data_IF_179680883546
#
_entry.id   IF_179680883546
#
_cell.length_a   1.000
_cell.length_b   1.000
_cell.length_c   1.000
_cell.angle_alpha   90.00
_cell.angle_beta   90.00
_cell.angle_gamma   90.00
#
_symmetry.space_group_name_H-M   'P 1'
#
loop_
_entity.id
_entity.type
_entity.pdbx_description
1 polymer ?
#
# COMPACT_ATOMS: atom_id res chain seq x y z
N UNK A 1 5.80 5.68 9.79
CA UNK A 1 7.21 5.21 8.57
C UNK A 1 8.22 6.56 8.68
N UNK A 2 9.39 5.91 8.06
CA UNK A 2 9.78 7.61 7.60
C UNK A 2 10.63 7.54 6.54
N UNK A 3 10.59 8.34 5.53
CA UNK A 3 11.34 8.32 4.14
C UNK A 3 12.29 9.58 4.65
N UNK A 4 13.59 9.87 4.09
CA UNK A 4 14.38 10.83 3.69
C UNK A 4 14.91 11.24 2.71
N UNK A 5 14.64 12.19 2.16
CA UNK A 5 14.88 12.66 0.71
C UNK A 5 15.72 14.09 0.66
N UNK A 6 16.89 14.45 -0.35
CA UNK A 6 17.29 15.81 -0.10
C UNK A 6 17.16 16.58 1.30
N UNK A 7 17.29 16.07 2.27
CA UNK A 7 17.47 16.60 3.63
C UNK A 7 16.25 17.04 4.37
N UNK A 8 14.96 16.53 3.67
CA UNK A 8 14.06 16.40 3.83
C UNK A 8 12.89 14.92 4.34
N UNK A 9 12.73 15.03 5.88
CA UNK A 9 12.23 13.88 6.78
C UNK A 9 10.76 13.85 6.49
N UNK A 10 10.40 12.61 5.54
CA UNK A 10 8.55 12.34 5.79
C UNK A 10 8.28 11.43 6.71
N UNK A 11 7.28 11.74 7.38
CA UNK A 11 6.78 11.15 8.85
C UNK A 11 5.75 10.79 8.97
N UNK A 12 5.45 9.65 8.70
CA UNK A 12 3.72 9.19 8.99
C UNK A 12 4.09 8.73 9.87
N UNK A 13 2.80 9.59 10.87
CA UNK A 13 2.31 9.99 12.33
C UNK A 13 0.98 9.73 12.41
N UNK A 14 0.73 8.79 12.05
CA UNK A 14 -0.64 7.96 12.16
C UNK A 14 -1.83 8.73 12.83
N UNK A 15 -2.64 9.44 13.25
CA UNK A 15 -3.48 10.27 13.74
C UNK A 15 -2.95 11.64 13.93
N UNK A 16 -2.08 11.81 13.89
CA UNK A 16 -1.14 12.99 14.29
C UNK A 16 -0.89 13.69 12.25
N UNK A 17 -1.28 12.76 11.19
CA UNK A 17 -1.23 12.98 10.23
C UNK A 17 0.44 12.80 9.60
N UNK A 18 0.86 13.55 8.15
CA UNK A 18 2.10 13.20 7.87
C UNK A 18 2.74 14.30 8.46
N UNK A 19 4.01 14.51 8.95
CA UNK A 19 4.79 15.22 9.01
C UNK A 19 5.86 15.74 8.42
N UNK A 20 6.67 16.68 7.83
CA UNK A 20 7.07 17.40 7.07
C UNK A 20 8.44 18.16 7.93
N UNK A 21 9.63 17.45 7.69
CA UNK A 21 10.80 18.13 8.82
C UNK A 21 11.90 18.71 7.72
N UNK A 22 12.66 19.91 7.45
CA UNK A 22 13.76 19.95 7.20
C UNK A 22 14.72 19.05 8.32
N UNK A 23 15.60 18.43 7.67
CA UNK A 23 16.84 17.86 8.42
C UNK A 23 18.13 17.45 7.99
N UNK A 24 18.26 18.75 7.22
CA UNK A 24 19.41 18.78 6.61
C UNK A 24 20.85 19.76 7.57
N UNK A 25 20.37 19.75 8.53
CA UNK A 25 20.88 19.83 9.95
C UNK A 25 20.28 18.14 10.71
N UNK A 26 20.38 17.37 10.75
CA UNK A 26 19.64 16.21 11.82
C UNK A 26 20.18 16.54 13.25
N UNK A 27 21.29 17.36 13.63
CA UNK A 27 20.94 17.66 15.10
C UNK A 27 19.70 18.65 15.32
N UNK A 28 19.75 19.43 14.31
CA UNK A 28 18.60 20.63 14.86
C UNK A 28 17.40 20.34 13.79
N UNK A 29 16.40 19.60 13.74
CA UNK A 29 15.37 19.25 12.85
C UNK A 29 14.18 20.72 12.89
N UNK A 30 14.05 21.05 11.66
CA UNK A 30 12.73 22.08 11.57
C UNK A 30 11.59 21.64 11.07
N UNK A 31 10.28 22.21 11.83
CA UNK A 31 8.89 21.67 11.03
C UNK A 31 8.64 22.58 9.53
N UNK A 32 8.78 22.04 8.95
CA UNK A 32 8.07 22.51 6.85
C UNK A 32 6.45 22.63 7.13
N UNK A 33 5.85 21.39 7.45
CA UNK A 33 4.49 20.96 6.86
C UNK A 33 3.77 19.94 7.76
N UNK A 34 2.80 19.57 7.72
CA UNK A 34 2.06 18.77 7.96
C UNK A 34 0.81 18.74 7.12
N UNK A 35 0.86 17.24 6.64
CA UNK A 35 -0.92 16.87 5.91
C UNK A 35 -1.72 16.08 6.34
N UNK A 36 -2.52 16.62 6.31
CA UNK A 36 -3.77 16.15 7.25
C UNK A 36 -3.41 15.78 8.79
N UNK A 37 -3.96 14.83 9.49
CA UNK A 37 -4.18 14.64 11.14
C UNK A 37 -4.50 15.58 11.61
N UNK A 38 -5.36 14.98 13.00
CA UNK A 38 -5.76 15.63 13.96
C UNK A 38 -5.11 16.82 14.56
N UNK A 39 -5.41 17.74 15.11
CA UNK A 39 -4.79 18.21 16.48
C UNK A 39 -4.55 17.89 17.79
N UNK A 40 -3.34 18.19 18.26
CA UNK A 40 -2.94 17.58 19.71
C UNK A 40 -4.02 17.45 20.79
N UNK A 41 -4.90 18.33 20.88
CA UNK A 41 -6.21 18.50 21.16
C UNK A 41 -7.54 17.22 21.65
N UNK A 42 -7.57 17.51 19.52
CA UNK A 42 -8.28 16.51 19.42
C UNK A 42 -8.03 15.01 19.91
N UNK A 43 -6.79 14.69 19.92
CA UNK A 43 -6.06 13.33 19.90
C UNK A 43 -5.64 13.23 21.40
N UNK A 44 -5.78 14.09 22.28
CA UNK A 44 -6.33 14.20 23.64
C UNK A 44 -7.59 13.82 24.32
N UNK A 45 -8.50 14.25 23.05
CA UNK A 45 -10.12 14.27 23.83
C UNK A 45 -10.47 12.80 23.99
N UNK A 46 -9.53 12.32 22.88
CA UNK A 46 -10.40 10.67 22.50
C UNK A 46 -10.35 9.75 23.40
N UNK A 47 -11.13 9.14 24.14
CA UNK A 47 -10.93 8.30 25.64
C UNK A 47 -11.79 6.81 25.20
N UNK A 48 -11.44 5.86 25.88
CA UNK A 48 -11.77 4.33 25.48
C UNK A 48 -11.74 3.84 24.16
N UNK A 49 -13.31 2.92 23.86
CA UNK A 49 -13.54 2.75 21.97
C UNK A 49 -13.43 3.71 21.32
N UNK A 50 -13.29 5.03 21.52
CA UNK A 50 -13.40 6.09 20.62
C UNK A 50 -12.19 5.79 20.26
N UNK A 51 -10.77 5.85 21.17
CA UNK A 51 -9.74 5.91 20.53
C UNK A 51 -9.29 5.19 19.88
N UNK A 52 -10.14 3.53 19.96
CA UNK A 52 -9.47 2.92 19.15
C UNK A 52 -10.12 3.04 17.78
N UNK A 53 -11.65 3.42 17.71
CA UNK A 53 -12.29 3.18 16.31
C UNK A 53 -11.74 4.72 15.67
N UNK A 54 -10.80 5.91 16.77
CA UNK A 54 -10.54 7.10 15.88
C UNK A 54 -8.96 6.59 15.21
N UNK A 55 -8.37 5.85 15.51
CA UNK A 55 -7.00 4.99 14.93
C UNK A 55 -7.34 3.76 14.10
N UNK A 56 -8.30 3.07 13.87
CA UNK A 56 -8.53 2.28 12.96
C UNK A 56 -9.18 2.80 11.95
N UNK A 57 -10.07 4.05 11.88
CA UNK A 57 -10.78 4.23 10.74
C UNK A 57 -10.11 5.46 10.39
N UNK A 58 -10.94 5.87 8.99
CA UNK A 58 -10.59 7.23 8.72
C UNK A 58 -10.81 7.95 9.18
N UNK A 59 -10.75 9.18 8.91
CA UNK A 59 -9.54 9.76 8.39
C UNK A 59 -8.46 9.54 8.98
N UNK A 60 -8.11 9.13 9.85
CA UNK A 60 -6.78 8.50 11.11
C UNK A 60 -5.95 7.93 10.00
N UNK A 61 -4.92 7.29 11.12
CA UNK A 61 -3.68 6.06 10.38
C UNK A 61 -2.71 6.89 9.48
N UNK A 62 -2.58 7.38 8.84
CA UNK A 62 -1.82 7.96 8.42
C UNK A 62 -0.08 7.21 8.22
N UNK A 63 -0.06 5.79 7.62
CA UNK A 63 0.73 4.83 7.88
C UNK A 63 2.52 4.84 7.11
N UNK A 64 2.30 5.45 6.14
CA UNK A 64 3.45 5.14 5.19
C UNK A 64 3.64 6.67 4.11
N UNK A 65 4.77 6.68 3.84
CA UNK A 65 5.10 7.32 3.07
C UNK A 65 6.05 8.10 2.34
N UNK A 66 6.46 8.26 1.11
CA UNK A 66 7.65 7.90 0.11
C UNK A 66 7.31 8.96 -0.83
N UNK A 67 8.47 8.77 -1.33
CA UNK A 67 8.80 10.31 -2.05
C UNK A 67 9.61 9.77 -3.34
N UNK A 68 9.37 10.34 -5.13
CA UNK A 68 10.23 9.76 -5.99
C UNK A 68 11.59 10.67 -6.45
N UNK A 69 11.83 11.77 -5.09
CA UNK A 69 12.45 12.67 -5.01
C UNK A 69 12.68 13.45 -6.06
N UNK A 70 12.15 13.85 -6.89
CA UNK A 70 11.51 15.11 -7.93
C UNK A 70 10.16 15.59 -7.38
N UNK A 71 9.27 15.59 -6.19
CA UNK A 71 8.66 16.33 -5.95
C UNK A 71 7.22 15.65 -5.71
N UNK A 72 7.33 14.59 -6.21
CA UNK A 72 6.06 13.88 -5.88
C UNK A 72 5.89 13.17 -4.49
N UNK A 73 5.07 12.97 -3.87
CA UNK A 73 4.86 12.78 -2.28
C UNK A 73 4.10 11.85 -2.41
N UNK A 74 3.84 10.29 -2.15
CA UNK A 74 2.48 9.14 -1.96
C UNK A 74 2.27 9.78 -0.18
N UNK A 75 1.25 10.00 0.32
CA UNK A 75 0.94 9.39 1.11
C UNK A 75 -0.55 8.21 1.52
N UNK A 76 -0.01 7.04 2.32
CA UNK A 76 -1.11 6.05 2.12
C UNK A 76 -1.12 6.06 4.01
N UNK A 77 -3.02 5.85 3.42
CA UNK A 77 -4.01 5.53 5.18
C UNK A 77 -3.91 4.04 5.32
N UNK A 78 -3.98 3.68 6.30
CA UNK A 78 -4.28 2.12 6.54
C UNK A 78 -5.65 1.95 7.71
N UNK A 79 -6.57 1.68 7.22
CA UNK A 79 -7.75 1.58 7.62
C UNK A 79 -8.63 0.74 7.45
N UNK A 80 -9.77 0.57 8.44
CA UNK A 80 -10.85 -0.42 8.32
C UNK A 80 -12.12 -0.05 8.45
N UNK A 81 -13.32 -0.82 8.27
CA UNK A 81 -14.33 -1.08 9.12
C UNK A 81 -14.16 -1.55 10.51
N UNK A 82 -14.24 -1.16 11.53
CA UNK A 82 -14.34 -1.77 12.66
C UNK A 82 -15.38 -1.23 13.45
N UNK A 83 -16.34 -0.36 12.90
CA UNK A 83 -18.18 0.02 13.11
C UNK A 83 -18.97 -0.70 12.31
N UNK A 84 -19.48 -1.14 11.75
CA UNK A 84 -19.92 -1.65 10.12
C UNK A 84 -21.35 -1.43 10.35
N UNK A 85 -22.03 -1.21 11.97
CA UNK A 85 -23.00 -1.30 11.74
C UNK A 85 -23.54 0.44 12.14
N UNK A 86 -22.64 1.31 12.06
CA UNK A 86 -22.34 2.67 11.98
C UNK A 86 -22.64 3.47 11.09
N UNK A 87 -23.13 2.83 10.16
CA UNK A 87 -23.02 3.49 8.65
C UNK A 87 -21.82 4.87 8.49
N UNK A 88 -21.09 5.12 9.43
CA UNK A 88 -20.31 6.41 9.65
C UNK A 88 -18.96 6.54 9.10
N UNK A 89 -19.09 5.58 8.24
CA UNK A 89 -17.87 5.51 6.63
C UNK A 89 -16.31 4.94 6.90
N UNK A 90 -16.34 3.69 8.04
CA UNK A 90 -15.29 3.42 8.52
C UNK A 90 -15.21 2.37 6.71
N UNK A 91 -13.98 1.70 6.44
CA UNK A 91 -13.41 1.34 5.20
C UNK A 91 -11.93 1.10 5.09
N UNK A 92 -11.59 0.39 4.16
CA UNK A 92 -10.44 0.67 3.38
C UNK A 92 -9.66 2.07 3.25
N UNK A 93 -8.12 1.92 3.94
CA UNK A 93 -7.33 3.51 3.47
C UNK A 93 -6.82 3.51 1.49
N UNK A 94 -7.26 5.11 1.49
CA UNK A 94 -6.38 5.26 -0.32
C UNK A 94 -4.82 5.39 -0.05
N UNK A 95 -4.20 5.24 -0.71
CA UNK A 95 -2.71 6.81 -1.31
C UNK A 95 -3.13 7.70 -2.05
N UNK A 96 -3.06 8.80 -1.17
CA UNK A 96 -3.14 10.27 -1.66
C UNK A 96 -1.61 10.96 -2.80
N UNK A 97 -1.45 10.99 -3.91
CA UNK A 97 -0.51 11.90 -4.31
C UNK A 97 -0.42 13.25 -4.33
N UNK A 98 0.85 14.04 -3.15
CA UNK A 98 0.66 15.22 -3.10
C UNK A 98 2.44 15.62 -4.24
N UNK A 99 2.17 17.25 -5.07
CA UNK A 99 2.75 17.84 -5.31
C UNK A 99 3.52 18.52 -4.10
N UNK A 100 4.47 17.81 -4.02
CA UNK A 100 5.72 18.42 -2.62
C UNK A 100 6.97 19.17 -3.17
N UNK A 101 7.07 19.89 -4.36
CA UNK A 101 8.01 20.20 -4.91
C UNK A 101 8.79 21.62 -3.59
N UNK A 102 7.33 22.01 -3.11
CA UNK A 102 8.04 23.06 -2.22
C UNK A 102 7.40 22.32 -0.99
N UNK A 103 8.30 21.08 -0.17
CA UNK A 103 7.67 20.53 1.00
C UNK A 103 6.99 21.37 2.59
N UNK A 104 7.28 22.92 2.10
CA UNK A 104 6.75 23.55 3.03
C UNK A 104 5.01 23.86 2.82
N UNK A 105 4.43 23.62 1.34
CA UNK A 105 2.78 23.77 1.05
C UNK A 105 2.82 22.52 -0.08
N UNK A 106 2.74 21.37 0.50
CA UNK A 106 2.61 19.90 0.14
C UNK A 106 0.81 20.70 -0.95
N UNK A 107 0.58 20.27 -2.05
CA UNK A 107 -0.75 20.33 -2.72
C UNK A 107 -1.17 19.20 -3.37
N UNK A 108 -2.47 18.86 -3.29
CA UNK A 108 -3.05 17.30 -3.22
C UNK A 108 -3.23 17.30 -5.13
N UNK A 109 -2.76 15.91 -5.21
CA UNK A 109 -2.71 15.88 -6.90
C UNK A 109 -4.37 14.87 -6.93
N UNK A 110 -3.93 13.74 -6.82
CA UNK A 110 -4.93 12.35 -7.15
C UNK A 110 -4.41 11.26 -5.85
N UNK A 111 -5.91 11.05 -5.72
CA UNK A 111 -6.48 9.52 -4.73
C UNK A 111 -6.48 8.03 -5.63
N UNK A 112 -5.50 7.29 -4.82
CA UNK A 112 -5.43 6.13 -5.34
C UNK A 112 -6.43 5.08 -4.75
N UNK A 113 -7.55 5.03 -5.05
CA UNK A 113 -8.42 4.07 -4.35
C UNK A 113 -8.11 2.66 -3.98
N UNK A 114 -8.40 2.30 -2.41
CA UNK A 114 -8.23 0.70 -2.56
C UNK A 114 -8.79 0.03 -3.18
N UNK A 115 -8.53 -1.29 -3.63
CA UNK A 115 -8.56 -2.16 -4.27
C UNK A 115 -10.43 -2.68 -3.72
N UNK A 116 -11.28 -2.99 -4.59
CA UNK A 116 -12.63 -3.68 -4.02
C UNK A 116 -12.77 -4.59 -2.92
N UNK A 117 -13.18 -4.49 -1.99
CA UNK A 117 -13.29 -5.46 -0.78
C UNK A 117 -15.12 -5.92 -1.19
N UNK A 118 -15.14 -7.50 -0.55
CA UNK A 118 -16.46 -7.62 -0.30
C UNK A 118 -17.08 -7.55 1.52
N UNK A 119 -15.51 -7.45 2.37
CA UNK A 119 -15.63 -7.37 3.70
C UNK A 119 -14.75 -6.66 4.23
N UNK A 120 -15.13 -5.44 4.52
CA UNK A 120 -14.24 -4.34 4.91
C UNK A 120 -13.43 -4.22 6.21
N UNK A 121 -14.20 -4.93 6.79
CA UNK A 121 -13.91 -5.20 8.21
C UNK A 121 -12.18 -6.04 8.68
N UNK A 122 -11.94 -6.02 9.72
CA UNK A 122 -10.82 -6.00 10.11
C UNK A 122 -10.62 -7.97 10.47
N UNK A 123 -11.97 -8.68 10.30
CA UNK A 123 -12.28 -10.35 10.32
C UNK A 123 -12.25 -10.64 8.72
N UNK A 124 -12.39 -9.43 8.15
CA UNK A 124 -13.28 -9.81 6.67
C UNK A 124 -11.88 -10.00 5.23
N UNK A 125 -11.91 -9.23 4.33
CA UNK A 125 -10.76 -8.92 3.38
C UNK A 125 -10.08 -7.55 3.13
N UNK A 126 -8.99 -7.20 4.17
CA UNK A 126 -9.01 -6.44 4.35
C UNK A 126 -8.18 -5.86 2.78
N UNK A 127 -8.43 -4.43 2.47
CA UNK A 127 -7.68 -4.29 1.17
C UNK A 127 -7.26 -3.08 1.36
N UNK A 128 -6.43 -2.67 2.61
CA UNK A 128 -6.52 -0.82 2.35
C UNK A 128 -4.83 -1.34 2.39
N UNK A 129 -4.66 0.71 2.32
CA UNK A 129 -3.09 0.68 1.27
C UNK A 129 -1.53 0.16 2.76
N UNK A 130 -0.86 -0.09 2.61
CA UNK A 130 0.41 -0.49 3.50
C UNK A 130 1.27 0.43 2.78
N UNK A 131 2.38 -0.57 2.85
CA UNK A 131 3.39 0.28 1.81
C UNK A 131 3.69 0.42 0.75
N UNK A 132 4.59 1.36 -0.29
CA UNK A 132 4.36 1.49 -1.18
C UNK A 132 5.69 2.08 -1.72
N UNK A 133 6.49 2.25 -2.94
CA UNK A 133 7.63 2.78 -3.44
C UNK A 133 7.81 3.36 -4.38
N UNK A 134 8.40 4.38 -5.08
CA UNK A 134 8.49 4.97 -6.00
C UNK A 134 9.83 4.52 -6.98
N UNK A 135 9.76 4.61 -8.16
CA UNK A 135 10.96 4.04 -9.05
C UNK A 135 10.86 4.99 -10.52
N UNK A 136 11.42 6.30 -10.60
CA UNK A 136 11.14 7.04 -11.73
C UNK A 136 9.80 7.14 -11.82
N UNK A 137 9.33 6.78 -13.22
CA UNK A 137 7.68 7.50 -13.32
C UNK A 137 6.59 6.11 -12.76
N UNK A 138 7.16 5.44 -11.70
CA UNK A 138 6.08 4.01 -11.89
C UNK A 138 6.11 4.33 -9.72
N UNK A 139 4.56 3.58 -9.51
CA UNK A 139 4.38 3.73 -8.38
C UNK A 139 4.34 2.19 -7.98
N UNK A 140 5.05 1.62 -6.68
CA UNK A 140 4.53 0.10 -6.64
C UNK A 140 3.73 -0.22 -5.45
N UNK A 141 2.54 -0.51 -5.22
CA UNK A 141 1.79 -0.63 -4.29
C UNK A 141 1.21 -2.01 -3.77
N UNK A 142 0.84 -1.42 -1.92
CA UNK A 142 0.68 -2.97 -1.91
C UNK A 142 -0.65 -2.97 -0.78
N UNK A 143 -1.73 -3.70 -1.00
CA UNK A 143 -2.57 -3.08 -0.34
C UNK A 143 -3.43 -4.87 0.60
N UNK A 144 -2.58 -5.19 1.27
CA UNK A 144 -2.41 -6.75 2.13
C UNK A 144 -3.40 -7.93 1.27
N UNK A 145 -5.21 -8.00 1.47
CA UNK A 145 -5.54 -8.84 0.99
C UNK A 145 -6.05 -8.63 -0.69
N UNK A 146 -5.53 -7.58 -0.77
CA UNK A 146 -5.82 -6.50 -2.23
C UNK A 146 -5.00 -7.00 -3.11
N UNK A 147 -3.87 -7.23 -3.16
CA UNK A 147 -2.68 -7.81 -3.50
C UNK A 147 -1.67 -6.52 -4.05
N UNK A 148 -0.93 -6.85 -4.85
CA UNK A 148 0.01 -5.21 -5.09
C UNK A 148 -0.73 -4.44 -6.70
N UNK A 149 0.02 -3.88 -6.99
CA UNK A 149 -0.67 -2.96 -7.98
C UNK A 149 0.80 -1.26 -8.64
N UNK A 150 0.87 -1.63 -10.08
CA UNK A 150 1.88 -1.18 -10.38
C UNK A 150 1.29 0.36 -11.26
N UNK A 151 1.29 1.82 -11.00
CA UNK A 151 0.88 2.34 -11.81
C UNK A 151 2.19 3.63 -12.20
N UNK A 152 1.47 3.89 -13.47
CA UNK A 152 2.26 4.82 -13.74
C UNK A 152 1.73 6.04 -13.54
N UNK A 153 3.00 7.22 -12.96
CA UNK A 153 2.62 8.45 -12.45
C UNK A 153 3.52 9.36 -13.39
N UNK A 154 3.46 9.46 -14.66
CA UNK A 154 4.22 10.45 -15.20
C UNK A 154 3.09 11.88 -15.32
N UNK A 155 2.09 11.78 -15.56
CA UNK A 155 0.91 12.35 -14.98
C UNK A 155 0.38 12.30 -13.87
N UNK A 156 0.83 12.82 -12.32
CA UNK A 156 0.48 12.30 -11.19
C UNK A 156 -1.29 12.76 -11.10
N UNK A 157 -1.74 13.76 -11.44
CA UNK A 157 -2.94 13.90 -10.82
C UNK A 157 -4.05 12.84 -11.82
N UNK A 158 -3.22 12.09 -12.91
CA UNK A 158 -4.21 11.19 -13.67
C UNK A 158 -3.59 9.57 -13.82
N UNK A 159 -3.31 9.02 -12.63
CA UNK A 159 -2.28 7.79 -12.34
C UNK A 159 -3.13 6.86 -13.14
N UNK A 160 -1.92 6.10 -14.10
CA UNK A 160 -2.77 4.89 -14.67
C UNK A 160 -2.09 3.71 -14.26
N UNK A 161 -3.54 2.56 -13.60
CA UNK A 161 -3.08 1.35 -13.68
C UNK A 161 -2.15 0.69 -14.55
N UNK A 162 -0.99 -0.25 -14.71
CA UNK A 162 -0.45 -0.58 -15.15
C UNK A 162 -0.90 -2.11 -15.14
N UNK A 163 -0.42 -2.40 -14.37
CA UNK A 163 -0.80 -4.02 -13.78
C UNK A 163 -1.28 -4.23 -12.45
N UNK A 164 -1.70 -5.27 -12.45
CA UNK A 164 -2.09 -5.95 -10.87
C UNK A 164 -1.85 -7.63 -10.86
N UNK A 165 -1.85 -7.86 -9.44
CA UNK A 165 -1.90 -9.23 -8.94
C UNK A 165 -2.47 -9.44 -7.60
N UNK A 166 -3.60 -10.12 -7.64
CA UNK A 166 -4.21 -10.40 -5.99
C UNK A 166 -4.59 -12.09 -5.73
N UNK A 167 -4.01 -12.38 -4.71
CA UNK A 167 -5.02 -13.78 -4.33
C UNK A 167 -4.86 -13.55 -2.86
N UNK A 168 -6.34 -13.05 -2.81
CA UNK A 168 -7.11 -12.76 -1.74
C UNK A 168 -6.90 -13.90 -0.73
N UNK A 169 -6.88 -14.98 -0.73
CA UNK A 169 -6.94 -16.06 -0.26
C UNK A 169 -5.38 -16.63 0.42
N UNK A 170 -4.97 -16.91 -0.57
CA UNK A 170 -3.42 -17.35 -0.09
C UNK A 170 -2.37 -16.11 0.24
N UNK A 171 -2.69 -15.03 0.03
CA UNK A 171 -1.74 -13.41 -0.01
C UNK A 171 -2.11 -12.43 1.21
N UNK A 172 -1.22 -11.79 1.74
CA UNK A 172 -1.76 -10.41 2.88
C UNK A 172 0.01 -9.54 2.22
N UNK A 173 -0.25 -8.55 1.59
CA UNK A 173 1.39 -8.33 1.16
C UNK A 173 1.46 -6.85 2.31
N UNK A 174 2.64 -6.39 2.28
CA UNK A 174 3.05 -5.76 3.44
C UNK A 174 3.56 -4.91 2.91
N UNK A 175 4.47 -5.01 1.70
CA UNK A 175 5.50 -3.95 0.89
C UNK A 175 5.46 -4.19 -0.91
N UNK A 176 5.38 -3.46 -1.69
CA UNK A 176 5.68 -3.70 -2.63
C UNK A 176 7.23 -2.98 -3.46
N UNK A 177 8.53 -3.20 -3.64
CA UNK A 177 9.64 -2.93 -3.57
C UNK A 177 10.26 -3.42 -4.94
N UNK A 178 10.40 -2.43 -5.84
CA UNK A 178 11.19 -2.01 -6.95
C UNK A 178 12.73 -2.47 -6.49
N UNK A 179 12.88 -3.65 -7.19
CA UNK A 179 14.24 -4.47 -6.89
C UNK A 179 15.60 -4.26 -8.02
N UNK A 180 15.13 -4.24 -8.84
CA UNK A 180 15.68 -3.86 -10.63
C UNK A 180 15.04 -3.61 -11.34
N UNK A 181 15.53 -3.51 -12.51
CA UNK A 181 15.29 -2.61 -13.78
C UNK A 181 13.88 -3.39 -14.70
N UNK A 182 13.68 -4.55 -14.02
CA UNK A 182 12.67 -5.44 -14.29
C UNK A 182 11.74 -6.21 -13.81
N UNK A 183 12.11 -5.81 -12.72
CA UNK A 183 11.41 -6.98 -11.17
C UNK A 183 11.60 -6.16 -9.95
N UNK A 184 9.90 -5.98 -9.34
CA UNK A 184 9.96 -5.84 -7.81
C UNK A 184 9.75 -7.10 -7.14
N UNK A 185 9.97 -7.17 -6.03
CA UNK A 185 9.68 -8.07 -4.82
C UNK A 185 8.09 -7.47 -3.85
N UNK A 186 7.41 -8.51 -3.27
CA UNK A 186 6.86 -8.15 -2.45
C UNK A 186 6.38 -9.00 -1.32
N UNK A 187 6.58 -8.76 0.19
CA UNK A 187 6.66 -9.51 1.20
C UNK A 187 5.32 -9.93 1.40
N UNK A 188 4.61 -11.36 1.78
CA UNK A 188 3.25 -11.95 2.25
C UNK A 188 3.49 -12.06 3.30
N UNK A 189 2.79 -11.96 4.33
CA UNK A 189 3.41 -12.88 5.75
C UNK A 189 2.01 -13.32 6.38
N UNK A 190 1.31 -13.78 5.54
CA UNK A 190 0.14 -14.62 5.99
C UNK A 190 -0.60 -15.54 4.80
N UNK A 191 -1.70 -16.34 5.08
CA UNK A 191 -2.51 -16.47 4.27
C UNK A 191 -3.59 -16.66 5.05
N UNK A 192 -5.00 -17.49 4.55
CA UNK A 192 -6.05 -18.17 5.41
C UNK A 192 -6.11 -19.09 4.83
N UNK A 193 -6.67 -20.48 5.65
CA UNK A 193 -7.37 -21.61 5.79
C UNK A 193 -9.20 -21.56 5.47
N UNK A 194 -9.82 -22.55 5.21
CA UNK A 194 -10.65 -22.82 4.11
C UNK A 194 -12.02 -22.36 5.96
N UNK A 195 -11.33 -22.43 6.83
CA UNK A 195 -12.26 -22.15 7.89
C UNK A 195 -11.46 -20.57 8.25
N UNK A 196 -11.25 -19.84 8.02
CA UNK A 196 -10.87 -18.02 7.99
C UNK A 196 -9.82 -18.70 9.09
N UNK A 197 -8.97 -18.91 9.46
CA UNK A 197 -7.95 -19.21 9.95
C UNK A 197 -6.62 -18.44 9.81
N UNK A 198 -5.65 -17.90 10.69
CA UNK A 198 -4.65 -17.51 9.58
C UNK A 198 -3.62 -18.27 9.29
N UNK A 199 -2.68 -18.63 8.27
CA UNK A 199 -1.73 -19.38 8.10
C UNK A 199 -0.67 -19.12 7.72
N UNK A 200 0.55 -18.92 9.06
CA UNK A 200 1.62 -18.18 8.97
C UNK A 200 2.70 -18.76 8.29
N UNK A 201 2.65 -20.06 7.77
CA UNK A 201 3.78 -21.29 6.78
C UNK A 201 3.24 -20.59 5.34
N UNK A 202 2.05 -19.65 4.98
CA UNK A 202 1.76 -19.36 3.72
C UNK A 202 2.69 -17.82 3.61
N UNK A 203 3.30 -17.50 4.67
CA UNK A 203 4.46 -16.20 4.08
C UNK A 203 5.36 -16.29 3.43
N UNK A 204 5.93 -15.67 2.36
CA UNK A 204 6.44 -15.62 1.76
C UNK A 204 7.10 -14.30 0.78
N UNK A 205 8.21 -14.59 0.11
CA UNK A 205 8.76 -13.29 -0.65
C UNK A 205 8.09 -13.55 -2.10
N UNK A 206 7.09 -12.60 -2.81
CA UNK A 206 6.75 -12.73 -4.40
C UNK A 206 8.08 -11.83 -4.93
N UNK A 207 8.08 -12.26 -6.42
CA UNK A 207 8.98 -11.53 -7.33
C UNK A 207 7.75 -11.61 -8.55
N UNK A 208 7.53 -10.49 -8.78
CA UNK A 208 6.79 -9.92 -10.21
C UNK A 208 7.87 -8.95 -11.14
N UNK A 209 7.46 -9.59 -12.24
CA UNK A 209 7.83 -8.94 -13.40
C UNK A 209 7.51 -7.49 -13.15
N UNK A 210 8.86 -6.49 -13.49
CA UNK A 210 7.90 -4.92 -13.68
C UNK A 210 6.97 -5.35 -15.10
N UNK A 211 5.69 -4.58 -15.62
CA UNK A 211 4.83 -4.76 -17.26
C UNK A 211 6.02 -3.80 -17.90
N UNK A 212 6.54 -2.83 -17.18
CA UNK A 212 7.13 -1.88 -18.39
C UNK A 212 6.29 -0.63 -19.30
N UNK A 213 6.26 0.14 -20.06
CA UNK A 213 5.19 0.84 -20.32
C UNK A 213 3.78 0.47 -20.57
N UNK A 214 2.55 1.57 -20.36
CA UNK A 214 1.44 0.65 -21.11
C UNK A 214 1.70 0.13 -22.82
N UNK A 215 0.90 -0.44 -22.75
CA UNK A 215 0.92 -1.25 -23.87
C UNK A 215 -0.06 -0.08 -24.70
N UNK A 216 0.42 0.39 -26.10
CA UNK A 216 -0.30 1.06 -27.16
C UNK A 216 -1.52 0.39 -27.28
N UNK A 217 -2.46 0.98 -26.53
CA UNK A 217 -3.73 0.67 -26.79
C UNK A 217 -4.76 0.31 -24.85
N UNK A 218 -5.95 0.75 -25.14
CA UNK A 218 -6.88 0.94 -23.79
C UNK A 218 -7.45 -0.70 -23.54
N UNK A 219 -6.40 -1.10 -22.71
CA UNK A 219 -6.70 -2.27 -21.73
C UNK A 219 -6.69 -1.89 -20.27
N UNK A 220 -8.43 -1.58 -20.17
CA UNK A 220 -8.54 -1.29 -18.36
C UNK A 220 -8.66 -2.48 -17.82
N UNK A 221 -7.65 -2.62 -16.94
CA UNK A 221 -7.22 -3.50 -16.49
C UNK A 221 -8.42 -4.15 -15.56
N UNK A 222 -9.48 -4.73 -15.92
CA UNK A 222 -10.26 -5.04 -14.63
C UNK A 222 -10.10 -6.23 -14.00
N UNK A 223 -11.07 -6.32 -13.22
CA UNK A 223 -10.83 -7.00 -11.35
C UNK A 223 -10.75 -8.22 -12.30
N UNK A 224 -9.58 -9.58 -12.23
CA UNK A 224 -9.89 -10.87 -12.49
C UNK A 224 -8.38 -10.88 -13.46
N UNK A 225 -8.08 -9.74 -14.18
CA UNK A 225 -6.62 -9.73 -15.28
C UNK A 225 -5.44 -9.87 -14.39
N UNK A 226 -4.34 -10.51 -14.68
CA UNK A 226 -2.91 -10.38 -14.27
C UNK A 226 -2.05 -10.19 -14.96
N UNK A 227 -1.83 -8.70 -15.05
CA UNK A 227 -0.73 -8.12 -16.12
C UNK A 227 0.40 -8.76 -15.50
N UNK A 228 0.65 -8.85 -14.01
CA UNK A 228 1.95 -9.24 -13.73
C UNK A 228 2.20 -10.84 -14.02
N UNK A 229 3.21 -11.43 -14.75
CA UNK A 229 3.41 -13.07 -15.16
C UNK A 229 4.06 -13.47 -13.94
N UNK A 230 4.16 -14.10 -13.13
CA UNK A 230 4.87 -14.93 -11.61
C UNK A 230 6.51 -15.31 -13.10
N UNK A 231 7.81 -13.83 -12.57
CA UNK A 231 8.89 -14.68 -12.77
C UNK A 231 9.08 -15.84 -11.71
N UNK A 232 9.23 -17.15 -12.56
CA UNK A 232 9.30 -18.31 -11.28
C UNK A 232 10.27 -18.27 -10.14
N UNK A 233 9.68 -18.62 -8.56
CA UNK A 233 10.43 -18.13 -7.38
C UNK A 233 9.54 -17.96 -6.36
N UNK A 234 8.64 -18.34 -5.94
CA UNK A 234 8.80 -18.59 -4.39
C UNK A 234 9.11 -18.74 -3.80
N UNK A 235 10.33 -18.38 -3.13
CA UNK A 235 11.24 -18.98 -2.02
C UNK A 235 10.89 -18.87 -0.38
N UNK A 236 9.95 -19.53 -0.40
CA UNK A 236 9.98 -19.76 0.93
C UNK A 236 10.58 -19.69 1.67
N UNK A 237 11.18 -18.59 2.86
CA UNK A 237 11.95 -18.94 3.82
C UNK A 237 11.20 -20.03 4.90
N UNK A 238 10.97 -20.99 5.01
CA UNK A 238 10.60 -21.85 5.78
C UNK A 238 11.86 -22.95 5.70
N UNK A 239 12.60 -23.29 6.64
CA UNK A 239 13.97 -24.13 7.00
C UNK A 239 13.68 -25.47 6.08
N UNK A 240 15.05 -25.66 5.45
CA UNK A 240 14.56 -26.97 4.90
C UNK A 240 13.87 -28.09 4.60
N UNK A 241 13.34 -27.97 3.14
CA UNK A 241 12.34 -28.76 2.84
C UNK A 241 11.85 -29.07 1.39
N UNK A 242 12.50 -29.20 0.05
CA UNK A 242 12.51 -29.10 -1.17
C UNK A 242 11.02 -29.54 -1.15
N UNK A 243 9.99 -29.30 -2.56
CA UNK A 243 8.93 -29.77 -2.65
C UNK A 243 8.44 -28.74 -3.51
N UNK A 244 9.20 -28.77 -4.92
CA UNK A 244 8.81 -27.67 -5.82
C UNK A 244 7.06 -28.50 -6.31
N UNK A 245 6.02 -27.64 -6.03
CA UNK A 245 4.47 -28.09 -6.62
C UNK A 245 4.48 -27.30 -8.42
N UNK A 246 4.52 -28.16 -9.33
CA UNK A 246 4.46 -27.56 -10.56
C UNK A 246 2.78 -27.28 -10.65
N UNK A 247 2.12 -26.18 -10.74
CA UNK A 247 0.75 -26.00 -11.19
C UNK A 247 0.55 -26.57 -12.19
N UNK A 248 -0.17 -27.33 -12.85
CA UNK A 248 -0.39 -27.58 -13.97
C UNK A 248 -1.79 -27.38 -13.96
N UNK A 249 -2.52 -26.76 -15.12
CA UNK A 249 -4.22 -26.33 -15.51
C UNK A 249 -4.42 -27.59 -15.48
N UNK A 250 -6.06 -27.74 -14.85
CA UNK A 250 -6.71 -28.64 -15.09
C UNK A 250 -7.76 -27.99 -16.24
N UNK A 251 -7.90 -28.60 -17.35
CA UNK A 251 -9.00 -28.54 -18.73
C UNK A 251 -9.84 -29.21 -18.34
N UNK A 252 -11.11 -28.19 -18.09
CA UNK A 252 -12.33 -29.00 -18.55
C UNK A 252 -12.70 -29.88 -19.50
N UNK A 253 -13.50 -31.08 -19.53
CA UNK A 253 -14.36 -31.61 -20.86
C UNK A 253 -14.55 -32.85 -20.77
N UNK A 254 -15.47 -33.15 -21.05
CA UNK A 254 -16.44 -34.37 -21.36
C UNK A 254 -17.31 -35.26 -20.13
#
# INVERSE_FOLDING_TARGET
DLTVHDGVAYLAHWDAGTVLLDVSDPSSPTFLARIGGRSPAELAAFTGDESRTAATEPPGNHHHAATDGDGLLGVGVESWDVTPDDDDGGGPGAITLYDASDPGAPEELAVIDPPPTPDPTLGGVPTTSHNFEFRGDRLYTSWYRGGVRVYDVRDPVEPELLARWRDSHGTAFWNAEPATDGAFVAPSWKGRDDDGGFVLDAAALYTFRDPGPPADGTTTATDGQSGLGPLAGVSGLAGAGLAARRLLGRDDGG
#
